data_IF_653555480929
#
_entry.id   IF_653555480929
#
_cell.length_a   1.000
_cell.length_b   1.000
_cell.length_c   1.000
_cell.angle_alpha   90.00
_cell.angle_beta   90.00
_cell.angle_gamma   90.00
#
_symmetry.space_group_name_H-M   'P 1'
#
loop_
_entity.id
_entity.type
_entity.pdbx_description
1 polymer ?
#
# COMPACT_ATOMS: atom_id res chain seq x y z
N UNK A 1 -21.82 6.08 3.67
CA UNK A 1 -20.32 6.02 2.91
C UNK A 1 -20.70 4.84 1.15
N UNK A 2 -21.51 5.38 0.59
CA UNK A 2 -21.61 4.66 -0.53
C UNK A 2 -20.34 4.60 -1.32
N UNK A 3 -20.07 3.32 -2.34
CA UNK A 3 -19.00 3.14 -2.90
C UNK A 3 -19.59 3.57 -4.73
N UNK A 4 -18.95 4.77 -5.08
CA UNK A 4 -19.31 5.50 -6.38
C UNK A 4 -18.61 4.62 -7.28
N UNK A 5 -17.44 4.07 -6.88
CA UNK A 5 -17.03 3.42 -8.02
C UNK A 5 -16.76 1.71 -7.99
N UNK A 6 -17.30 0.67 -8.78
CA UNK A 6 -16.73 -0.78 -8.48
C UNK A 6 -15.54 -1.07 -8.29
N UNK A 7 -15.81 -1.86 -7.04
CA UNK A 7 -14.11 -1.91 -6.97
C UNK A 7 -13.26 -1.10 -6.27
N UNK A 8 -13.23 0.09 -6.36
CA UNK A 8 -12.75 0.83 -5.58
C UNK A 8 -12.99 2.48 -5.44
N UNK A 9 -12.81 2.90 -4.21
CA UNK A 9 -13.19 4.63 -4.08
C UNK A 9 -11.60 4.75 -3.20
N UNK A 10 -10.72 5.06 -4.27
CA UNK A 10 -9.13 5.20 -3.73
C UNK A 10 -8.26 6.38 -4.68
N UNK A 11 -7.91 6.85 -4.31
CA UNK A 11 -6.93 8.03 -4.74
C UNK A 11 -5.95 7.25 -6.32
N UNK A 12 -6.72 7.99 -7.57
CA UNK A 12 -6.61 7.84 -8.80
C UNK A 12 -4.90 7.48 -9.24
N UNK A 13 -4.31 8.42 -8.37
CA UNK A 13 -2.61 8.63 -8.90
C UNK A 13 -1.97 7.42 -7.09
N UNK A 14 -1.02 6.33 -7.69
CA UNK A 14 -0.46 5.42 -7.18
C UNK A 14 0.53 6.42 -6.09
N UNK A 15 0.55 5.71 -4.85
CA UNK A 15 1.45 6.73 -4.19
C UNK A 15 3.16 6.01 -4.37
N UNK A 16 2.65 4.52 -4.59
CA UNK A 16 4.28 3.88 -5.19
C UNK A 16 4.08 2.99 -6.27
N UNK A 17 4.70 2.56 -7.06
CA UNK A 17 4.45 1.49 -7.61
C UNK A 17 5.64 0.56 -8.03
N UNK A 18 5.23 -0.44 -8.07
CA UNK A 18 6.47 -1.96 -7.91
C UNK A 18 5.89 -3.12 -8.70
N UNK A 19 6.97 -3.74 -10.19
CA UNK A 19 6.37 -5.18 -10.50
C UNK A 19 6.29 -6.04 -9.87
N UNK A 20 5.65 -6.56 -9.80
CA UNK A 20 5.32 -7.64 -8.54
C UNK A 20 5.05 -8.82 -9.71
N UNK A 21 6.09 -10.02 -9.34
CA UNK A 21 6.09 -11.26 -10.43
C UNK A 21 5.83 -12.48 -9.64
N UNK A 22 7.11 -13.77 -9.25
CA UNK A 22 7.03 -14.76 -8.35
C UNK A 22 6.43 -14.60 -6.69
N UNK A 23 6.98 -15.68 -6.46
CA UNK A 23 6.63 -16.09 -4.68
C UNK A 23 8.36 -14.71 -4.59
N UNK A 24 8.16 -14.26 -2.98
CA UNK A 24 8.95 -13.70 -2.98
C UNK A 24 8.80 -12.05 -2.02
N UNK A 25 10.11 -11.09 -1.65
CA UNK A 25 9.52 -10.13 -1.20
C UNK A 25 9.74 -9.03 -1.91
N UNK A 26 8.84 -7.72 -1.46
CA UNK A 26 8.64 -6.89 -2.56
C UNK A 26 8.97 -5.62 -1.72
N UNK A 27 9.92 -4.41 -2.31
CA UNK A 27 9.85 -3.06 -1.48
C UNK A 27 9.27 -2.13 -2.85
N UNK A 28 7.87 -1.78 -2.09
CA UNK A 28 7.60 0.07 -2.60
C UNK A 28 8.69 1.00 -2.01
N UNK A 29 9.74 1.75 -3.08
CA UNK A 29 10.31 2.36 -2.73
C UNK A 29 9.36 3.77 -2.43
N UNK A 30 10.49 4.56 -1.71
CA UNK A 30 9.66 6.02 -0.93
C UNK A 30 9.97 6.94 -2.35
N UNK A 31 8.49 7.49 -2.21
CA UNK A 31 8.48 8.44 -3.32
C UNK A 31 7.95 9.68 -2.17
N UNK A 32 7.82 11.29 -2.95
CA UNK A 32 7.29 12.23 -1.99
C UNK A 32 5.84 12.14 -1.94
N UNK A 33 4.79 10.81 -2.98
CA UNK A 33 3.72 10.98 -2.30
C UNK A 33 3.60 10.02 -1.41
N UNK A 34 4.49 9.01 -1.08
CA UNK A 34 4.42 8.03 0.04
C UNK A 34 4.87 9.32 1.64
N UNK A 35 5.96 9.88 1.37
CA UNK A 35 6.09 10.34 2.58
C UNK A 35 4.96 11.67 2.77
N UNK A 36 4.19 12.46 1.82
CA UNK A 36 3.13 13.17 1.75
C UNK A 36 1.89 12.09 2.72
N UNK A 37 1.76 11.26 2.06
CA UNK A 37 0.78 10.60 2.68
C UNK A 37 0.95 10.21 4.59
N UNK A 38 2.16 9.82 4.73
CA UNK A 38 2.76 9.70 5.84
C UNK A 38 2.44 10.98 6.65
N UNK A 39 3.12 11.68 6.55
CA UNK A 39 2.86 13.26 7.13
C UNK A 39 1.59 13.39 7.51
N UNK A 40 1.05 13.64 6.49
CA UNK A 40 -0.71 13.89 6.57
C UNK A 40 -1.58 13.24 7.44
N UNK A 41 -0.96 11.96 7.71
CA UNK A 41 -1.55 10.78 8.78
C UNK A 41 -1.37 11.31 10.05
N UNK A 42 -0.13 11.63 10.35
CA UNK A 42 0.44 12.37 11.66
C UNK A 42 0.22 13.42 12.05
N UNK A 43 -0.25 14.48 11.21
CA UNK A 43 -0.98 15.53 10.96
C UNK A 43 -2.25 15.83 11.11
N UNK A 44 -2.72 15.16 10.19
CA UNK A 44 -4.13 14.78 10.93
C UNK A 44 -4.65 13.23 10.50
N UNK A 45 -4.48 12.83 11.84
CA UNK A 45 -5.14 11.01 11.66
C UNK A 45 -6.45 10.96 11.89
N UNK A 46 -7.02 11.41 11.95
CA UNK A 46 -8.81 11.07 11.40
C UNK A 46 -8.97 11.31 10.09
N UNK A 47 -8.07 11.77 9.28
CA UNK A 47 -8.22 11.70 7.61
C UNK A 47 -7.53 10.51 7.02
N UNK A 48 -6.75 9.85 8.20
CA UNK A 48 -6.19 8.63 7.50
C UNK A 48 -6.95 7.28 7.37
N UNK A 49 -7.31 7.07 5.85
CA UNK A 49 -8.14 5.64 5.02
C UNK A 49 -6.95 4.75 5.10
N UNK A 50 -5.47 5.04 5.08
CA UNK A 50 -4.74 4.15 4.86
C UNK A 50 -4.39 3.68 3.26
N UNK A 51 -3.93 2.88 2.99
CA UNK A 51 -2.82 2.38 1.81
C UNK A 51 -3.55 0.78 1.44
N UNK A 52 -4.56 1.06 -0.17
CA UNK A 52 -4.27 -0.66 -0.53
C UNK A 52 -3.42 -0.61 -1.73
N UNK A 53 -3.05 -2.27 -1.73
CA UNK A 53 -1.87 -2.59 -3.16
C UNK A 53 -2.90 -2.73 -4.30
N UNK A 54 -3.01 -2.06 -5.32
CA UNK A 54 -4.14 -2.39 -6.32
C UNK A 54 -3.21 -3.30 -7.44
N UNK A 55 -3.60 -3.95 -7.90
CA UNK A 55 -2.83 -5.28 -8.86
C UNK A 55 -3.34 -4.29 -10.45
N UNK A 56 -3.15 -4.81 -11.34
CA UNK A 56 -3.50 -4.65 -13.25
C UNK A 56 -4.72 -4.53 -12.88
N UNK A 57 -5.29 -4.33 -13.05
CA UNK A 57 -6.96 -4.96 -12.90
C UNK A 57 -7.38 -4.75 -14.80
N UNK A 58 -6.17 -4.75 -15.43
CA UNK A 58 -6.83 -4.49 -17.11
C UNK A 58 -6.70 -5.78 -17.56
N UNK A 59 -5.72 -6.66 -16.58
CA UNK A 59 -5.42 -8.27 -16.95
C UNK A 59 -5.88 -9.10 -16.56
N UNK A 60 -5.97 -10.26 -17.02
CA UNK A 60 -6.92 -11.78 -16.48
C UNK A 60 -5.61 -12.27 -15.61
N UNK A 61 -6.52 -12.38 -14.27
CA UNK A 61 -6.00 -13.39 -13.40
C UNK A 61 -4.60 -12.78 -12.72
N UNK A 62 -4.39 -11.35 -12.39
CA UNK A 62 -3.88 -10.52 -11.79
C UNK A 62 -3.66 -10.98 -10.01
N UNK A 63 -4.86 -11.64 -9.67
CA UNK A 63 -4.50 -11.92 -8.28
C UNK A 63 -2.86 -12.43 -7.53
N UNK A 64 -2.47 -11.59 -6.44
CA UNK A 64 -1.67 -11.74 -5.80
C UNK A 64 -1.88 -11.98 -4.60
N UNK A 65 -1.13 -13.31 -3.65
CA UNK A 65 -0.98 -13.37 -2.35
C UNK A 65 0.11 -12.80 -1.49
N UNK A 66 -0.18 -11.55 -0.42
CA UNK A 66 1.24 -11.42 0.59
C UNK A 66 0.52 -11.82 1.64
N UNK A 67 1.49 -12.21 2.70
CA UNK A 67 2.21 -12.34 4.21
C UNK A 67 0.67 -11.76 4.77
N UNK A 68 -0.03 -11.85 5.78
CA UNK A 68 -0.65 -10.80 6.22
C UNK A 68 0.49 -10.19 7.51
N UNK A 69 0.13 -9.06 8.66
CA UNK A 69 0.56 -8.83 9.71
C UNK A 69 0.67 -9.85 11.15
N UNK A 70 -0.16 -11.05 10.83
CA UNK A 70 -0.82 -12.26 11.87
C UNK A 70 0.40 -13.19 11.36
N UNK A 71 0.66 -13.32 10.08
CA UNK A 71 1.79 -14.50 9.65
C UNK A 71 2.80 -15.06 10.85
N UNK A 72 2.67 -16.31 11.09
CA UNK A 72 3.15 -17.19 12.23
C UNK A 72 4.92 -17.02 12.27
N UNK A 73 5.69 -16.62 10.86
CA UNK A 73 6.80 -16.41 10.73
C UNK A 73 6.95 -14.80 10.84
N UNK A 74 8.00 -14.16 11.87
CA UNK A 74 7.78 -12.74 12.09
C UNK A 74 8.63 -12.00 10.98
N UNK A 75 9.74 -12.51 10.24
CA UNK A 75 9.92 -11.76 9.14
C UNK A 75 9.67 -12.16 7.47
N UNK A 76 8.31 -12.22 7.67
CA UNK A 76 7.50 -12.69 6.07
C UNK A 76 6.29 -11.32 6.37
N UNK A 77 6.22 -10.99 7.81
CA UNK A 77 5.55 -9.91 8.18
C UNK A 77 5.30 -8.93 7.39
N UNK A 78 4.10 -7.72 6.66
CA UNK A 78 4.64 -6.23 5.92
C UNK A 78 5.01 -5.67 7.11
N UNK A 79 6.31 -4.71 6.64
CA UNK A 79 6.94 -3.32 7.48
C UNK A 79 6.69 -2.18 6.94
N UNK A 80 6.29 -1.15 7.37
CA UNK A 80 6.67 -0.04 6.96
C UNK A 80 7.92 0.73 7.52
N UNK A 81 8.74 0.85 6.79
CA UNK A 81 9.96 1.60 7.52
C UNK A 81 9.92 3.64 7.25
N UNK A 82 9.67 4.15 8.53
CA UNK A 82 9.83 5.52 8.47
C UNK A 82 10.60 6.29 9.25
N UNK A 83 11.78 6.84 8.35
CA UNK A 83 12.45 7.50 7.94
C UNK A 83 12.58 8.93 8.74
N UNK A 84 12.67 9.57 9.68
CA UNK A 84 12.20 10.71 9.42
C UNK A 84 13.19 12.03 10.66
N UNK A 85 13.10 13.09 10.32
CA UNK A 85 14.10 14.54 10.68
C UNK A 85 13.42 14.96 12.31
N UNK A 86 14.07 15.06 13.03
CA UNK A 86 13.39 15.92 13.80
C UNK A 86 13.89 17.39 14.10
#
# INVERSE_FOLDING_TARGET
>A
MDWDKPGGDFVADASSTVTVKGAGSYTWESTDRLVTDVQGWLDDPAGNIGWLLLGDESQSRSAKRFDSRNHDTEQNRPVLVVNYVA
#
